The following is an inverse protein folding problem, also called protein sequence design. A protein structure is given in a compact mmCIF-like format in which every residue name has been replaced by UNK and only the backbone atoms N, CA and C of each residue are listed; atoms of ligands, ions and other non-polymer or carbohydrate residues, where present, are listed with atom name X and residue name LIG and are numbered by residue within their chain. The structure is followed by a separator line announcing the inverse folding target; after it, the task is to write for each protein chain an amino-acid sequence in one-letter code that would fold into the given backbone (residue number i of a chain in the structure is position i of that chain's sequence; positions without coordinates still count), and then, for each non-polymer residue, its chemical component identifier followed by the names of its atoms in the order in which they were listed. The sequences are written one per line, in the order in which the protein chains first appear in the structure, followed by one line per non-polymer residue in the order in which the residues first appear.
data_IF_523686125690
#
_entry.id   IF_523686125690
#
_cell.length_a   1.000
_cell.length_b   1.000
_cell.length_c   1.000
_cell.angle_alpha   90.00
_cell.angle_beta   90.00
_cell.angle_gamma   90.00
#
_symmetry.space_group_name_H-M   'P 1'
#
loop_
_entity.id
_entity.type
_entity.pdbx_description
1 polymer ?
#
# COMPACT_ATOMS: atom_id res chain seq x y z
N UNK A 1 -56.88 -8.94 4.10
CA UNK A 1 -56.00 -9.20 3.30
C UNK A 1 -55.20 -8.00 2.95
N UNK A 2 -54.19 -7.74 3.77
CA UNK A 2 -53.68 -6.54 3.75
C UNK A 2 -52.15 -7.01 2.60
N UNK A 3 -51.78 -6.22 1.88
CA UNK A 3 -50.30 -6.52 1.17
C UNK A 3 -49.78 -5.21 2.14
N UNK A 4 -48.58 -5.54 2.53
CA UNK A 4 -47.36 -5.18 2.82
C UNK A 4 -46.20 -4.98 2.07
N UNK A 5 -46.63 -3.73 1.44
CA UNK A 5 -45.18 -3.34 0.60
C UNK A 5 -44.17 -2.77 1.16
N UNK A 6 -43.22 -3.33 1.14
CA UNK A 6 -41.61 -3.52 1.93
C UNK A 6 -41.00 -2.31 1.08
N UNK A 7 -41.15 -1.04 1.38
CA UNK A 7 -40.31 -0.34 0.57
C UNK A 7 -38.74 -0.10 0.90
N UNK A 8 -38.14 -0.79 0.10
CA UNK A 8 -36.31 -0.60 0.13
C UNK A 8 -36.01 0.51 -0.67
N UNK A 9 -36.11 1.52 0.11
CA UNK A 9 -35.36 2.71 -0.50
C UNK A 9 -33.75 2.60 -0.48
N UNK A 10 -33.63 2.27 -1.71
CA UNK A 10 -31.89 2.01 -1.98
C UNK A 10 -31.23 4.12 -2.27
N UNK A 11 -30.68 4.08 -0.91
CA UNK A 11 -29.79 5.51 -0.91
C UNK A 11 -29.02 5.40 -1.89
N UNK A 12 -28.89 6.32 -2.93
CA UNK A 12 -27.89 6.57 -4.05
C UNK A 12 -26.54 6.66 -3.77
N UNK A 13 -25.66 6.69 -4.21
CA UNK A 13 -23.74 6.41 -4.01
C UNK A 13 -23.85 8.14 -3.57
N UNK A 14 -24.96 9.03 -4.09
CA UNK A 14 -24.51 10.26 -3.88
C UNK A 14 -24.96 10.86 -2.72
N UNK A 15 -25.97 10.08 -2.06
CA UNK A 15 -26.38 10.53 -0.82
C UNK A 15 -25.89 10.16 0.25
N UNK A 16 -24.98 9.02 0.36
CA UNK A 16 -23.93 8.59 1.18
C UNK A 16 -23.01 9.45 1.08
N UNK A 17 -22.67 9.90 0.09
CA UNK A 17 -21.32 10.92 0.40
C UNK A 17 -22.05 12.26 0.81
N UNK A 18 -22.80 12.98 0.56
CA UNK A 18 -23.32 13.78 1.46
C UNK A 18 -23.89 13.90 2.79
N UNK A 19 -24.15 12.51 3.14
CA UNK A 19 -24.62 12.34 4.81
C UNK A 19 -23.16 12.01 5.36
N UNK A 20 -21.60 11.46 5.02
CA UNK A 20 -20.53 11.33 5.23
C UNK A 20 -19.95 13.35 5.55
N UNK A 21 -20.19 13.83 4.94
CA UNK A 21 -20.05 15.46 4.40
C UNK A 21 -20.65 15.80 5.28
N UNK A 22 -21.73 15.63 5.81
CA UNK A 22 -22.68 16.23 7.04
C UNK A 22 -21.93 15.82 8.44
N UNK A 23 -21.70 14.88 8.66
CA UNK A 23 -21.08 13.90 10.34
C UNK A 23 -20.08 14.71 10.16
N UNK A 24 -18.88 14.76 8.72
CA UNK A 24 -17.39 15.63 9.18
C UNK A 24 -17.87 16.81 9.44
N UNK A 25 -18.24 17.53 9.28
CA UNK A 25 -18.93 18.77 9.71
C UNK A 25 -19.30 19.50 10.57
N UNK A 26 -19.82 18.03 11.64
CA UNK A 26 -20.38 18.73 13.11
C UNK A 26 -19.40 18.12 13.46
N UNK A 27 -18.50 16.95 13.66
CA UNK A 27 -17.60 16.81 14.74
C UNK A 27 -16.62 17.67 15.08
N UNK A 28 -16.16 18.86 13.71
CA UNK A 28 -15.45 20.02 13.91
C UNK A 28 -16.17 21.18 14.67
N UNK A 29 -17.43 20.94 15.27
CA UNK A 29 -17.77 22.08 16.15
C UNK A 29 -17.88 21.75 17.36
N UNK A 30 -17.48 21.09 17.78
CA UNK A 30 -17.58 19.87 19.17
C UNK A 30 -16.63 20.36 19.71
N UNK A 31 -15.40 20.65 19.88
CA UNK A 31 -14.31 21.06 20.25
C UNK A 31 -13.93 21.96 20.60
N UNK A 32 -15.04 22.93 20.86
CA UNK A 32 -13.92 24.09 21.48
C UNK A 32 -14.26 24.17 23.23
N UNK A 33 -14.08 23.23 24.08
CA UNK A 33 -14.29 23.47 24.98
C UNK A 33 -13.46 23.18 26.42
N UNK A 34 -11.81 22.60 25.56
CA UNK A 34 -10.76 22.91 26.21
C UNK A 34 -9.58 23.13 24.95
N UNK A 35 -8.94 24.63 26.03
CA UNK A 35 -7.67 25.32 25.96
C UNK A 35 -6.52 24.73 25.05
N UNK A 36 -6.71 23.76 25.10
CA UNK A 36 -5.76 22.90 24.19
C UNK A 36 -5.89 23.09 22.62
N UNK A 37 -4.95 24.09 22.06
CA UNK A 37 -4.61 24.27 20.52
C UNK A 37 -4.00 23.29 20.07
N UNK A 38 -4.46 22.34 19.37
CA UNK A 38 -3.74 21.15 18.89
C UNK A 38 -2.97 21.86 17.90
N UNK A 39 -1.16 21.44 17.87
CA UNK A 39 -0.34 22.40 17.27
C UNK A 39 -1.13 21.63 15.53
N UNK A 40 -1.20 22.76 14.74
CA UNK A 40 -1.30 22.55 13.78
C UNK A 40 -0.49 21.56 13.11
N UNK A 41 -1.00 20.46 11.74
CA UNK A 41 -0.03 19.44 11.38
C UNK A 41 1.31 20.53 10.82
N UNK A 42 2.22 20.10 10.72
CA UNK A 42 3.20 20.72 9.87
C UNK A 42 3.27 20.93 8.39
N UNK A 43 2.94 22.37 8.06
CA UNK A 43 2.28 22.73 6.65
C UNK A 43 4.17 21.99 6.22
N UNK A 44 4.08 20.98 5.04
CA UNK A 44 5.07 20.77 4.28
C UNK A 44 4.81 21.91 3.08
N UNK A 45 5.29 22.91 3.20
CA UNK A 45 5.21 23.55 1.60
C UNK A 45 6.87 23.57 0.88
N UNK A 46 6.83 22.51 -0.06
CA UNK A 46 7.73 22.45 -0.35
C UNK A 46 7.45 23.26 -2.10
N UNK A 47 8.50 24.62 -1.72
CA UNK A 47 8.25 25.47 -3.04
C UNK A 47 9.59 26.21 -2.83
N UNK A 48 9.68 25.82 -3.86
CA UNK A 48 9.70 25.12 -5.51
C UNK A 48 9.10 23.50 -5.35
N UNK A 49 8.37 22.91 -6.29
CA UNK A 49 8.11 21.56 -5.91
C UNK A 49 9.65 21.15 -6.11
N UNK A 50 9.57 19.69 -5.36
CA UNK A 50 10.87 18.97 -5.33
C UNK A 50 11.48 18.23 -6.88
N UNK A 51 12.09 18.83 -7.11
CA UNK A 51 12.93 17.69 -8.48
C UNK A 51 13.97 17.09 -8.32
N UNK A 52 13.12 15.85 -8.13
CA UNK A 52 13.37 14.28 -7.93
C UNK A 52 14.42 13.21 -8.78
N UNK A 53 14.39 14.04 -9.49
CA UNK A 53 15.26 13.69 -10.61
C UNK A 53 17.46 13.84 -10.22
N UNK A 54 17.44 15.29 -8.82
CA UNK A 54 18.99 15.96 -8.92
C UNK A 54 18.63 15.26 -6.91
N UNK A 55 20.06 14.77 -7.16
CA UNK A 55 20.59 14.50 -5.57
C UNK A 55 20.05 15.27 -4.53
N UNK A 56 19.41 14.88 -3.46
CA UNK A 56 19.53 15.53 -2.60
C UNK A 56 20.96 16.33 -1.74
N UNK A 57 20.75 18.01 -1.94
CA UNK A 57 22.12 18.15 -0.87
C UNK A 57 21.81 18.25 0.81
N UNK A 58 21.34 17.40 1.41
CA UNK A 58 21.18 17.65 2.64
C UNK A 58 21.35 16.56 3.13
N UNK A 59 22.10 16.23 4.25
CA UNK A 59 22.16 15.16 4.84
C UNK A 59 21.00 14.08 5.39
N UNK A 60 19.76 15.10 6.22
CA UNK A 60 18.38 14.79 6.14
C UNK A 60 17.58 14.73 4.91
N UNK A 61 17.07 13.93 4.06
CA UNK A 61 16.09 14.19 3.31
C UNK A 61 15.27 15.18 4.25
N UNK A 62 14.63 16.26 3.18
CA UNK A 62 13.54 17.05 3.94
C UNK A 62 12.56 17.27 4.15
N UNK A 63 11.99 16.14 3.04
CA UNK A 63 10.66 15.88 3.31
C UNK A 63 10.40 14.23 4.59
N UNK A 64 11.22 13.81 4.88
CA UNK A 64 11.26 13.00 6.07
C UNK A 64 11.34 13.82 7.79
N UNK A 65 10.01 13.84 7.98
CA UNK A 65 9.82 14.90 8.97
C UNK A 65 9.86 13.34 10.41
N UNK A 66 10.00 13.96 11.20
CA UNK A 66 9.95 13.76 12.67
C UNK A 66 9.31 13.89 13.56
N UNK A 67 7.54 13.21 13.69
CA UNK A 67 6.50 13.75 14.60
C UNK A 67 7.22 13.06 15.91
N UNK A 68 7.45 11.87 16.07
CA UNK A 68 7.81 11.34 17.18
C UNK A 68 9.34 10.80 17.26
N UNK A 69 9.68 11.24 18.40
CA UNK A 69 11.53 11.17 18.70
C UNK A 69 12.07 9.87 18.88
N UNK A 70 11.18 8.85 19.01
CA UNK A 70 11.59 7.64 18.59
C UNK A 70 11.95 7.06 17.14
N UNK A 71 11.09 7.70 16.73
CA UNK A 71 11.35 8.06 14.62
C UNK A 71 12.94 7.80 14.37
N UNK A 72 13.49 9.06 15.41
CA UNK A 72 14.84 9.03 14.94
C UNK A 72 15.82 7.97 14.95
N UNK A 73 15.58 6.90 15.73
CA UNK A 73 16.39 5.74 15.98
C UNK A 73 16.13 4.78 14.56
N UNK A 74 14.97 5.06 14.17
CA UNK A 74 14.53 4.24 12.87
C UNK A 74 14.91 4.89 11.22
N UNK A 75 15.75 5.98 11.01
CA UNK A 75 15.95 6.49 9.84
C UNK A 75 17.44 6.68 9.90
N UNK A 76 17.87 6.48 8.51
CA UNK A 76 19.31 7.03 8.08
C UNK A 76 19.27 8.47 8.20
N UNK A 77 20.00 9.28 8.74
CA UNK A 77 19.94 10.79 8.21
C UNK A 77 20.25 11.11 6.82
N UNK A 78 21.51 9.97 6.43
CA UNK A 78 22.04 10.53 4.84
C UNK A 78 21.50 9.74 3.91
N UNK A 79 20.30 8.90 4.26
CA UNK A 79 19.41 8.17 3.17
C UNK A 79 18.73 9.15 2.36
N UNK A 80 18.38 9.61 1.12
CA UNK A 80 17.51 10.88 0.29
C UNK A 80 16.69 9.89 0.21
N UNK A 81 15.22 10.76 -0.45
CA UNK A 81 14.12 9.90 -1.32
C UNK A 81 14.17 10.04 -2.57
N UNK A 82 14.25 9.10 -3.27
CA UNK A 82 14.12 9.05 -5.07
C UNK A 82 13.09 8.84 -5.90
N UNK A 83 13.06 9.31 -6.64
CA UNK A 83 12.01 8.70 -7.74
C UNK A 83 12.95 7.60 -8.69
N UNK A 84 12.36 6.16 -7.96
CA UNK A 84 13.21 5.01 -9.05
C UNK A 84 12.78 4.79 -10.46
N UNK A 85 11.75 4.89 -10.72
CA UNK A 85 10.53 5.05 -11.86
C UNK A 85 9.29 5.67 -11.69
N UNK A 86 8.94 6.00 -13.30
CA UNK A 86 7.25 6.41 -13.42
C UNK A 86 6.43 5.58 -14.61
N UNK A 87 5.43 6.01 -14.78
CA UNK A 87 4.75 5.01 -15.84
C UNK A 87 3.70 4.20 -15.55
N UNK A 88 3.57 3.49 -13.98
CA UNK A 88 2.76 2.91 -13.68
C UNK A 88 1.44 3.74 -13.75
N UNK A 89 0.43 3.01 -13.84
CA UNK A 89 -1.14 3.28 -13.21
C UNK A 89 -1.82 2.98 -11.52
N UNK A 90 -0.90 2.33 -11.38
CA UNK A 90 -1.44 2.27 -9.75
C UNK A 90 -0.47 1.30 -9.08
N UNK A 91 0.71 1.82 -8.82
CA UNK A 91 1.78 0.91 -8.12
C UNK A 91 1.50 0.68 -6.39
N UNK A 92 1.35 -0.91 -6.03
CA UNK A 92 1.31 -0.88 -5.05
C UNK A 92 2.39 -2.42 -4.57
N UNK A 93 1.96 -3.00 -3.57
CA UNK A 93 3.17 -3.85 -2.51
C UNK A 93 4.57 -4.00 -2.77
N UNK A 94 5.09 -3.11 -2.82
CA UNK A 94 6.58 -2.95 -2.57
C UNK A 94 7.06 -3.76 -1.90
N UNK A 95 7.81 -4.81 -2.61
CA UNK A 95 8.64 -5.88 -2.01
C UNK A 95 10.07 -6.11 -1.88
N UNK A 96 11.11 -5.76 -1.25
CA UNK A 96 12.33 -6.11 -1.36
C UNK A 96 13.01 -7.42 -1.13
N UNK A 97 13.76 -8.13 -2.24
CA UNK A 97 14.24 -9.04 -1.97
C UNK A 97 16.03 -9.04 -1.97
N UNK A 98 16.38 -9.16 -0.58
CA UNK A 98 17.55 -8.89 -0.48
C UNK A 98 18.61 -9.97 -1.18
N UNK A 99 18.27 -11.10 -1.32
CA UNK A 99 19.29 -12.33 -2.12
C UNK A 99 19.24 -11.46 -3.63
N UNK A 100 18.26 -11.36 -4.30
CA UNK A 100 18.45 -10.69 -5.68
C UNK A 100 18.52 -9.30 -5.92
N UNK A 101 18.78 -8.58 -4.99
CA UNK A 101 18.85 -7.41 -4.73
C UNK A 101 18.33 -6.43 -6.01
N UNK A 102 16.74 -6.44 -5.62
CA UNK A 102 15.58 -5.80 -6.22
C UNK A 102 14.29 -5.63 -5.76
N UNK A 103 13.63 -4.36 -5.98
CA UNK A 103 12.54 -4.27 -5.39
C UNK A 103 11.30 -4.44 -6.75
N UNK A 104 10.44 -5.84 -6.09
CA UNK A 104 9.13 -6.20 -6.71
C UNK A 104 8.01 -5.02 -6.14
N UNK A 105 7.43 -5.10 -7.35
CA UNK A 105 6.07 -4.24 -7.35
C UNK A 105 5.35 -4.49 -8.00
N UNK A 106 3.99 -4.51 -7.68
CA UNK A 106 2.51 -4.59 -8.57
C UNK A 106 1.96 -3.47 -9.09
N UNK A 107 1.80 -3.21 -10.81
CA UNK A 107 0.83 -2.40 -11.42
C UNK A 107 -0.25 -2.87 -11.61
N UNK A 108 -1.12 -2.23 -10.86
CA UNK A 108 -2.84 -3.34 -10.74
C UNK A 108 -3.51 -3.55 -12.08
N UNK A 109 -3.79 -2.37 -12.19
CA UNK A 109 -4.43 -2.04 -13.35
C UNK A 109 -3.59 -2.38 -15.40
N UNK A 110 -2.72 -2.65 -14.72
CA UNK A 110 -1.63 -3.27 -16.00
C UNK A 110 -1.62 -4.81 -15.81
N UNK A 111 -1.80 -5.33 -14.63
CA UNK A 111 -2.21 -6.41 -14.41
C UNK A 111 -0.67 -7.32 -14.65
N UNK A 112 0.53 -6.70 -14.29
CA UNK A 112 1.62 -7.05 -14.20
C UNK A 112 2.20 -6.93 -12.90
N UNK A 113 3.97 -7.63 -12.67
CA UNK A 113 4.68 -6.82 -11.38
C UNK A 113 5.81 -6.65 -11.80
N UNK A 114 6.26 -5.61 -11.56
CA UNK A 114 7.45 -4.96 -12.09
C UNK A 114 8.75 -5.10 -11.13
N UNK A 115 9.73 -5.12 -12.11
CA UNK A 115 10.73 -5.44 -10.89
C UNK A 115 12.12 -4.28 -11.47
N UNK A 116 12.71 -3.50 -10.00
CA UNK A 116 13.31 -2.24 -10.49
C UNK A 116 14.89 -3.17 -9.66
N UNK A 117 15.51 -3.15 -10.65
CA UNK A 117 17.14 -3.42 -9.95
C UNK A 117 18.43 -2.43 -9.15
N UNK A 118 18.83 -2.84 -8.16
CA UNK A 118 19.31 -1.75 -7.46
C UNK A 118 21.01 -1.82 -8.34
N UNK A 119 21.43 -2.57 -9.03
CA UNK A 119 22.48 -2.25 -9.40
C UNK A 119 22.87 -1.68 -10.92
N UNK A 120 21.66 -1.52 -11.73
CA UNK A 120 21.83 -0.77 -12.51
C UNK A 120 20.55 0.39 -12.41
N UNK A 121 19.65 0.17 -11.99
CA UNK A 121 18.74 1.08 -11.91
C UNK A 121 17.45 0.90 -13.11
N UNK A 122 17.65 -0.39 -13.85
CA UNK A 122 16.57 -0.98 -14.56
C UNK A 122 15.09 -1.26 -14.21
N UNK A 123 14.56 -1.09 -14.76
CA UNK A 123 13.01 -1.42 -14.45
C UNK A 123 12.36 -2.41 -15.60
N UNK A 124 11.96 -3.22 -15.52
CA UNK A 124 11.79 -4.39 -15.94
C UNK A 124 10.02 -5.22 -15.48
N UNK A 125 9.52 -5.55 -16.70
CA UNK A 125 8.27 -6.29 -16.03
C UNK A 125 8.83 -7.56 -15.49
N UNK A 126 8.21 -8.11 -14.33
CA UNK A 126 8.71 -9.16 -13.90
C UNK A 126 7.67 -10.37 -13.71
N UNK A 127 6.33 -10.06 -13.97
CA UNK A 127 5.34 -11.16 -14.49
C UNK A 127 4.15 -10.38 -15.03
N UNK A 128 3.70 -11.12 -15.86
CA UNK A 128 2.70 -10.65 -16.73
C UNK A 128 1.40 -11.71 -16.60
N UNK A 129 0.36 -11.23 -16.26
CA UNK A 129 -1.06 -11.95 -15.73
C UNK A 129 -0.79 -12.15 -14.59
N UNK A 130 -0.27 -11.51 -13.46
CA UNK A 130 -0.43 -11.48 -12.30
C UNK A 130 -1.92 -11.53 -11.15
N UNK A 131 -2.70 -12.17 -12.13
CA UNK A 131 -3.94 -11.80 -11.82
C UNK A 131 -4.84 -10.69 -10.65
N UNK A 132 -4.38 -9.82 -11.24
CA UNK A 132 -4.28 -7.96 -10.63
C UNK A 132 -3.67 -8.25 -8.97
N UNK A 133 -2.73 -8.87 -9.03
CA UNK A 133 -1.84 -8.88 -8.07
C UNK A 133 -1.53 -7.43 -7.25
N UNK A 134 -1.72 -7.27 -5.84
CA UNK A 134 -2.05 -6.06 -5.08
C UNK A 134 -0.62 -6.28 -4.18
N UNK A 135 -0.47 -6.58 -3.17
CA UNK A 135 0.27 -6.46 -1.94
C UNK A 135 1.39 -7.94 -2.30
N UNK A 136 3.22 -7.86 -2.12
CA UNK A 136 4.03 -8.81 -1.80
C UNK A 136 5.06 -8.63 -0.47
N UNK A 137 5.36 -10.02 -0.55
CA UNK A 137 6.22 -9.81 0.81
C UNK A 137 7.48 -11.08 -0.35
N UNK A 138 8.75 -11.32 0.69
CA UNK A 138 9.49 -12.61 0.54
C UNK A 138 9.46 -12.93 2.11
N UNK A 139 9.55 -14.47 1.37
CA UNK A 139 9.65 -15.11 2.33
C UNK A 139 10.72 -15.69 3.18
N UNK A 140 11.97 -15.87 4.17
CA UNK A 140 12.73 -16.22 5.17
C UNK A 140 13.68 -16.86 4.07
N UNK A 141 12.85 -18.00 2.91
CA UNK A 141 13.49 -18.97 1.92
C UNK A 141 13.75 -18.22 0.67
N UNK A 142 13.22 -16.46 0.42
CA UNK A 142 13.40 -15.95 -0.41
C UNK A 142 11.95 -16.37 -1.68
N UNK A 143 11.19 -16.90 -1.67
CA UNK A 143 10.04 -16.94 -2.41
C UNK A 143 8.74 -16.30 -2.03
N UNK A 144 8.58 -15.61 -3.54
CA UNK A 144 7.62 -14.46 -3.54
C UNK A 144 6.30 -15.27 -2.91
N UNK A 145 5.79 -14.03 -1.87
CA UNK A 145 4.04 -14.53 -1.30
C UNK A 145 3.22 -12.96 -1.86
N UNK A 146 2.09 -13.32 -2.96
CA UNK A 146 1.52 -12.32 -3.53
C UNK A 146 0.07 -12.29 -2.92
N UNK A 147 -0.62 -11.53 -2.86
CA UNK A 147 -1.78 -11.21 -3.19
C UNK A 147 -2.55 -10.81 -4.43
N UNK A 148 -3.64 -12.15 -4.50
CA UNK A 148 -3.90 -11.80 -5.68
C UNK A 148 -5.74 -11.54 -5.54
N UNK A 149 -6.06 -10.21 -6.60
CA UNK A 149 -7.91 -9.72 -6.61
C UNK A 149 -8.74 -10.51 -7.39
N UNK A 150 -7.90 -11.07 -8.80
CA UNK A 150 -9.04 -11.54 -9.40
C UNK A 150 -9.21 -13.08 -8.61
N UNK A 151 -8.42 -13.36 -8.47
CA UNK A 151 -8.26 -15.20 -7.88
C UNK A 151 -8.80 -15.23 -6.54
N UNK A 152 -8.95 -13.93 -5.82
CA UNK A 152 -9.46 -14.01 -4.33
C UNK A 152 -8.47 -14.58 -3.12
N UNK A 153 -6.98 -14.94 -3.55
CA UNK A 153 -6.17 -15.91 -2.93
C UNK A 153 -4.68 -15.05 -2.34
N UNK A 154 -4.03 -15.80 -1.37
CA UNK A 154 -2.47 -15.93 -1.14
C UNK A 154 -1.88 -16.69 -1.42
N UNK A 155 -1.13 -16.44 -2.84
CA UNK A 155 0.09 -17.44 -3.23
C UNK A 155 1.26 -17.38 -2.93
N UNK A 156 1.91 -18.60 -2.81
CA UNK A 156 3.49 -18.33 -2.55
C UNK A 156 4.14 -18.62 -4.02
N UNK A 157 4.83 -18.26 -4.67
CA UNK A 157 5.46 -18.76 -5.91
C UNK A 157 7.03 -19.87 -5.48
N UNK A 158 6.75 -20.80 -5.96
CA UNK A 158 8.02 -21.75 -5.44
C UNK A 158 9.66 -21.75 -6.31
N UNK A 159 10.82 -22.08 -6.03
CA UNK A 159 11.37 -21.84 -7.12
C UNK A 159 11.43 -22.48 -8.10
N UNK A 160 10.71 -23.57 -7.96
CA UNK A 160 10.67 -24.64 -9.84
C UNK A 160 9.66 -23.65 -10.58
N UNK A 161 9.55 -22.24 -10.10
CA UNK A 161 8.21 -21.72 -10.81
C UNK A 161 6.40 -22.02 -10.17
N UNK A 162 6.63 -23.27 -10.03
CA UNK A 162 4.92 -23.12 -9.32
C UNK A 162 4.37 -22.52 -8.45
N UNK A 163 2.84 -22.07 -8.61
CA UNK A 163 2.07 -21.76 -7.11
C UNK A 163 1.60 -22.22 -6.48
N UNK A 164 1.77 -22.27 -5.16
CA UNK A 164 1.17 -22.54 -3.52
C UNK A 164 0.37 -22.03 -3.05
N UNK A 165 -1.20 -22.62 -3.32
CA UNK A 165 -2.16 -21.19 -2.90
C UNK A 165 -1.68 -21.65 -1.19
N UNK A 166 -1.33 -20.44 -0.42
CA UNK A 166 -1.75 -20.02 0.88
C UNK A 166 -2.83 -19.99 1.60
N UNK A 167 -3.74 -19.09 1.26
CA UNK A 167 -5.29 -19.01 1.91
C UNK A 167 -6.21 -18.65 0.38
N UNK A 168 -7.09 -19.16 -0.14
CA UNK A 168 -8.00 -18.77 -0.57
C UNK A 168 -9.56 -18.90 -0.14
N UNK A 169 -9.54 -19.15 1.32
CA UNK A 169 -11.35 -19.17 1.87
C UNK A 169 -10.96 -18.71 3.27
N UNK A 170 -12.05 -18.47 3.96
CA UNK A 170 -12.10 -18.65 5.75
C UNK A 170 -13.39 -18.51 6.07
N UNK A 171 -13.22 -19.82 6.95
CA UNK A 171 -14.69 -20.46 7.10
C UNK A 171 -15.65 -20.98 6.48
N UNK A 172 -15.19 -21.35 5.41
CA UNK A 172 -15.21 -22.14 3.91
C UNK A 172 -15.71 -21.21 3.15
N UNK A 173 -15.97 -19.85 3.37
CA UNK A 173 -15.91 -18.90 2.13
C UNK A 173 -14.73 -18.30 1.66
N UNK A 174 -15.39 -17.93 0.26
CA UNK A 174 -13.68 -17.58 -0.56
C UNK A 174 -13.64 -16.29 -0.01
N UNK A 175 -12.30 -15.95 0.06
CA UNK A 175 -11.37 -14.16 0.84
C UNK A 175 -12.11 -13.25 -0.60
N UNK A 176 -11.99 -12.21 0.41
CA UNK A 176 -12.80 -10.75 -0.45
C UNK A 176 -11.13 -9.95 -0.77
N UNK A 177 -10.61 -10.16 -2.25
CA UNK A 177 -9.52 -9.45 -2.39
C UNK A 177 -8.62 -9.36 -1.38
N UNK A 178 -7.77 -10.04 -1.05
CA UNK A 178 -6.74 -9.26 -0.36
C UNK A 178 -5.91 -8.48 -0.25
N UNK A 179 -5.62 -7.71 -0.17
CA UNK A 179 -4.76 -6.80 -0.01
C UNK A 179 -3.22 -6.95 0.01
N UNK A 180 -2.88 -6.86 1.47
CA UNK A 180 -1.74 -7.17 1.77
C UNK A 180 -1.73 -7.86 2.34
N UNK A 181 0.16 -8.82 2.54
CA UNK A 181 0.42 -9.86 3.51
C UNK A 181 2.12 -9.64 3.47
N UNK A 182 2.57 -10.09 4.47
CA UNK A 182 3.71 -10.11 5.36
C UNK A 182 4.05 -11.09 6.11
N UNK A 183 5.60 -11.84 6.06
CA UNK A 183 5.74 -12.92 6.23
C UNK A 183 6.80 -12.72 7.75
N UNK A 184 5.86 -13.85 8.60
CA UNK A 184 6.54 -13.40 10.02
C UNK A 184 7.90 -14.56 10.41
N UNK A 185 9.05 -14.30 10.87
CA UNK A 185 10.04 -14.76 11.29
C UNK A 185 9.84 -16.70 11.80
N UNK A 186 8.50 -17.23 12.44
CA UNK A 186 8.11 -18.36 12.74
C UNK A 186 7.34 -18.65 11.45
N UNK A 187 7.51 -18.78 10.26
CA UNK A 187 6.75 -19.07 8.79
C UNK A 187 5.30 -18.48 8.86
N UNK A 188 4.86 -18.30 9.53
CA UNK A 188 3.54 -18.24 9.35
C UNK A 188 3.10 -16.43 8.38
N UNK A 189 2.68 -16.10 7.68
CA UNK A 189 1.91 -15.13 7.03
C UNK A 189 1.10 -14.50 7.25
N UNK A 190 1.07 -13.19 7.65
CA UNK A 190 -0.04 -12.16 8.28
C UNK A 190 -0.41 -11.30 7.19
#
# INVERSE_FOLDING_TARGET
MGQHESNQHLMSRRGAVKALGAVAGASLLGERVFGQQRPSPPTVISTPPRDFSQPTTYFSDPDVLTVDPAFDGLIQPNASIKVLWTGGLWLEGPAWNSVGKFLLFSDIPNNVQMRWLDDNGQVSVFRTSSNYSNGNTFDYQGRQVSCEHLTRRVVRYEHDGSATVIADKFDGKRLNSPNDVVAHPDGSYW
#
